data_IF_679014296460
#
_entry.id   IF_679014296460
#
_cell.length_a   1.000
_cell.length_b   1.000
_cell.length_c   1.000
_cell.angle_alpha   90.00
_cell.angle_beta   90.00
_cell.angle_gamma   90.00
#
_symmetry.space_group_name_H-M   'P 1'
#
loop_
_entity.id
_entity.type
_entity.pdbx_description
1 polymer ?
#
# COMPACT_ATOMS: atom_id res chain seq x y z
N UNK A 1 -28.75 -27.57 29.67
CA UNK A 1 -27.95 -27.94 28.20
C UNK A 1 -27.58 -26.99 27.36
N UNK A 2 -27.99 -26.07 27.13
CA UNK A 2 -28.21 -25.15 26.08
C UNK A 2 -27.16 -24.07 26.83
N UNK A 3 -27.43 -24.21 28.03
CA UNK A 3 -26.46 -22.84 28.38
C UNK A 3 -24.81 -22.80 28.51
N UNK A 4 -24.41 -24.29 28.59
CA UNK A 4 -23.13 -24.60 28.07
C UNK A 4 -22.28 -24.07 26.77
N UNK A 5 -23.37 -24.21 25.83
CA UNK A 5 -22.82 -23.94 24.49
C UNK A 5 -22.95 -22.35 24.33
N UNK A 6 -24.06 -22.11 24.35
CA UNK A 6 -24.37 -20.17 24.51
C UNK A 6 -22.52 -19.58 25.36
N UNK A 7 -22.16 -19.96 27.04
CA UNK A 7 -21.50 -19.65 27.31
C UNK A 7 -19.71 -19.37 26.68
N UNK A 8 -20.12 -20.77 26.15
CA UNK A 8 -18.87 -21.33 25.41
C UNK A 8 -18.14 -20.29 24.28
N UNK A 9 -19.29 -19.92 23.41
CA UNK A 9 -19.52 -19.01 22.03
C UNK A 9 -19.34 -17.59 22.67
N UNK A 10 -19.60 -17.30 23.91
CA UNK A 10 -19.53 -16.17 24.17
C UNK A 10 -18.22 -16.00 24.82
N UNK A 11 -17.25 -16.67 25.30
CA UNK A 11 -15.89 -16.81 25.88
C UNK A 11 -15.24 -16.91 24.70
N UNK A 12 -15.65 -17.32 23.83
CA UNK A 12 -14.42 -17.58 22.62
C UNK A 12 -14.16 -16.07 21.73
N UNK A 13 -15.50 -14.92 22.03
CA UNK A 13 -15.13 -13.89 21.62
C UNK A 13 -14.84 -12.91 22.04
N UNK A 14 -14.84 -13.18 23.36
CA UNK A 14 -14.16 -12.32 24.30
C UNK A 14 -12.45 -12.14 24.51
N UNK A 15 -11.65 -12.97 24.20
CA UNK A 15 -10.42 -13.16 24.31
C UNK A 15 -9.68 -11.99 22.99
N UNK A 16 -10.50 -12.92 21.98
CA UNK A 16 -9.67 -11.91 20.59
C UNK A 16 -10.05 -10.24 20.83
N UNK A 17 -10.94 -9.86 21.65
CA UNK A 17 -11.32 -8.63 21.25
C UNK A 17 -9.94 -7.92 22.07
N UNK A 18 -9.39 -8.65 23.30
CA UNK A 18 -8.57 -8.32 24.27
C UNK A 18 -7.04 -8.31 23.66
N UNK A 19 -6.67 -8.74 22.55
CA UNK A 19 -5.42 -8.77 22.36
C UNK A 19 -5.38 -7.47 21.13
N UNK A 20 -4.22 -7.26 20.97
CA UNK A 20 -3.85 -6.27 19.99
C UNK A 20 -3.34 -6.73 18.86
N UNK A 21 -3.46 -6.29 17.49
CA UNK A 21 -3.38 -7.03 16.02
C UNK A 21 -1.43 -6.39 16.16
N UNK A 22 -1.14 -7.54 15.32
CA UNK A 22 0.15 -7.11 14.83
C UNK A 22 -0.23 -6.25 13.45
N UNK A 23 0.99 -5.59 12.77
CA UNK A 23 1.22 -5.02 11.68
C UNK A 23 0.69 -6.00 10.40
N UNK A 24 0.82 -7.18 10.67
CA UNK A 24 0.67 -8.30 9.61
C UNK A 24 -0.67 -8.36 9.56
N UNK A 25 -1.42 -8.82 10.74
CA UNK A 25 -2.64 -8.90 10.92
C UNK A 25 -3.71 -7.65 10.33
N UNK A 26 -2.88 -6.25 11.01
CA UNK A 26 -3.46 -5.26 10.49
C UNK A 26 -3.70 -5.27 8.37
N UNK A 27 -2.66 -5.28 8.46
CA UNK A 27 -2.08 -5.36 6.86
C UNK A 27 -3.28 -6.24 6.22
N UNK A 28 -3.59 -7.42 6.56
CA UNK A 28 -4.33 -8.34 6.24
C UNK A 28 -6.07 -7.97 5.94
N UNK A 29 -6.41 -7.39 6.97
CA UNK A 29 -7.24 -7.35 7.43
C UNK A 29 -8.07 -6.30 6.90
N UNK A 30 -6.90 -5.12 6.72
CA UNK A 30 -7.38 -3.40 5.53
C UNK A 30 -7.31 -3.94 4.14
N UNK A 31 -6.44 -4.84 3.73
CA UNK A 31 -6.32 -4.93 2.22
C UNK A 31 -7.68 -5.93 1.91
N UNK A 32 -8.55 -6.88 2.91
CA UNK A 32 -9.43 -7.50 2.33
C UNK A 32 -10.32 -6.72 2.66
N UNK A 33 -10.83 -5.46 3.31
CA UNK A 33 -11.40 -4.32 3.29
C UNK A 33 -11.52 -3.59 2.38
N UNK A 34 -10.31 -3.29 2.24
CA UNK A 34 -10.48 -2.08 1.25
C UNK A 34 -10.24 -3.04 -0.18
N UNK A 35 -10.15 -4.07 -0.55
CA UNK A 35 -10.63 -4.53 -1.74
C UNK A 35 -11.93 -4.29 -2.44
N UNK A 36 -13.07 -4.62 -1.18
CA UNK A 36 -14.35 -4.25 -1.67
C UNK A 36 -14.80 -3.09 -1.57
N UNK A 37 -14.15 -1.89 -1.88
CA UNK A 37 -14.39 -1.06 -2.16
C UNK A 37 -14.77 -0.52 -3.53
N UNK A 38 -15.56 0.40 -3.81
CA UNK A 38 -15.68 1.11 -4.96
C UNK A 38 -14.40 1.86 -5.15
N UNK A 39 -13.91 1.72 -7.14
CA UNK A 39 -13.12 1.80 -7.75
C UNK A 39 -11.66 1.17 -6.93
N UNK A 40 -11.29 0.88 -6.37
CA UNK A 40 -10.64 -0.50 -5.90
C UNK A 40 -10.28 -1.67 -6.92
N UNK A 41 -9.22 -1.63 -7.30
CA UNK A 41 -8.72 -3.01 -8.22
C UNK A 41 -7.54 -3.57 -7.40
N UNK A 42 -7.57 -4.89 -7.67
CA UNK A 42 -6.75 -6.24 -7.29
C UNK A 42 -6.24 -6.63 -8.31
N UNK A 43 -5.08 -6.54 -8.18
CA UNK A 43 -3.73 -7.38 -8.91
C UNK A 43 -3.69 -8.72 -8.80
N UNK A 44 -3.00 -9.61 -9.51
CA UNK A 44 -2.62 -10.97 -9.31
C UNK A 44 -2.09 -11.04 -7.89
N UNK A 45 -0.78 -9.85 -8.12
CA UNK A 45 0.37 -10.03 -6.97
C UNK A 45 -0.13 -9.59 -5.78
N UNK A 46 -1.54 -8.96 -5.52
CA UNK A 46 -2.07 -8.73 -4.15
C UNK A 46 -1.76 -7.18 -3.91
N UNK A 47 -1.69 -6.25 -5.25
CA UNK A 47 -1.57 -5.40 -5.13
C UNK A 47 -3.03 -4.58 -5.41
N UNK A 48 -3.12 -3.13 -4.61
CA UNK A 48 -4.58 -2.63 -4.60
C UNK A 48 -4.06 -1.32 -5.45
N UNK A 49 -4.60 -0.47 -6.03
CA UNK A 49 -4.63 0.63 -6.27
C UNK A 49 -5.94 0.96 -6.63
N UNK A 50 -6.33 2.42 -7.07
CA UNK A 50 -7.16 3.38 -7.42
C UNK A 50 -6.88 4.44 -8.22
N UNK A 51 -7.35 4.76 -9.18
CA UNK A 51 -7.30 5.61 -10.28
C UNK A 51 -7.72 7.28 -9.58
N UNK A 52 -7.31 8.21 -8.95
CA UNK A 52 -7.56 9.56 -8.78
C UNK A 52 -7.59 10.34 -10.31
N UNK A 53 -6.29 10.34 -10.91
CA UNK A 53 -6.71 11.20 -11.81
C UNK A 53 -6.19 9.96 -13.50
N UNK A 54 -6.93 9.59 -14.28
CA UNK A 54 -6.18 9.43 -15.77
C UNK A 54 -5.45 10.22 -16.51
N UNK A 55 -4.55 9.98 -16.84
CA UNK A 55 -3.10 10.83 -17.65
C UNK A 55 -3.66 10.53 -19.15
N UNK A 56 -2.80 10.98 -19.96
CA UNK A 56 -2.82 10.89 -20.98
C UNK A 56 -1.56 10.34 -21.87
N UNK A 57 -0.26 10.90 -21.61
CA UNK A 57 0.59 10.48 -21.66
C UNK A 57 0.97 8.52 -21.90
N UNK A 58 2.33 8.50 -22.00
CA UNK A 58 3.16 7.08 -21.99
C UNK A 58 2.77 6.70 -20.55
N UNK A 59 3.05 5.30 -20.83
CA UNK A 59 3.11 4.38 -19.78
C UNK A 59 4.36 3.75 -19.68
N UNK A 60 5.09 3.62 -18.99
CA UNK A 60 6.89 3.58 -18.26
C UNK A 60 7.05 1.50 -18.26
N UNK A 61 7.75 1.37 -19.08
CA UNK A 61 8.18 -0.07 -18.96
C UNK A 61 9.38 -0.53 -16.97
N UNK A 62 9.21 -1.57 -17.14
CA UNK A 62 10.01 -1.80 -15.58
C UNK A 62 11.74 -0.88 -15.56
N UNK A 63 12.06 -1.11 -17.09
CA UNK A 63 13.41 -0.69 -17.37
C UNK A 63 13.64 0.59 -17.30
N UNK A 64 12.34 1.82 -17.83
CA UNK A 64 12.43 2.93 -17.48
C UNK A 64 12.59 3.80 -16.29
N UNK A 65 13.32 5.13 -16.14
CA UNK A 65 13.46 6.14 -15.21
C UNK A 65 11.82 7.13 -15.36
N UNK A 66 11.47 6.92 -14.10
CA UNK A 66 10.15 8.35 -13.77
C UNK A 66 10.40 9.02 -12.65
N UNK A 67 9.76 9.90 -13.27
CA UNK A 67 9.92 11.45 -12.35
C UNK A 67 8.41 11.70 -11.79
N UNK A 68 8.46 11.98 -10.55
CA UNK A 68 6.84 11.62 -9.99
C UNK A 68 6.95 12.41 -8.69
N UNK A 69 5.93 12.76 -8.55
CA UNK A 69 5.77 13.21 -6.86
C UNK A 69 4.90 12.43 -6.21
N UNK A 70 4.89 12.11 -5.04
CA UNK A 70 5.01 10.96 -3.62
C UNK A 70 4.39 11.45 -2.31
N UNK A 71 3.25 10.73 -1.83
CA UNK A 71 3.64 10.62 -1.19
C UNK A 71 2.78 9.52 -0.09
N UNK A 72 4.16 8.87 0.97
CA UNK A 72 3.53 7.38 1.29
C UNK A 72 3.22 7.71 3.07
N UNK A 73 2.07 6.49 3.49
CA UNK A 73 1.59 6.90 4.95
C UNK A 73 1.39 5.21 5.08
N UNK A 74 1.77 4.78 6.53
CA UNK A 74 1.60 3.66 6.96
C UNK A 74 -0.35 3.87 7.55
N UNK A 75 -0.85 2.67 7.66
CA UNK A 75 -2.33 2.31 7.34
C UNK A 75 -2.54 3.23 8.72
N UNK A 76 -1.92 4.14 10.02
CA UNK A 76 -2.40 4.64 10.96
C UNK A 76 -1.97 6.59 9.91
N UNK A 77 -1.80 6.07 9.14
CA UNK A 77 -2.09 7.93 8.68
C UNK A 77 -0.52 9.04 9.07
N UNK A 78 0.42 7.64 9.50
CA UNK A 78 1.33 8.40 9.57
C UNK A 78 2.41 8.66 8.52
N UNK A 79 2.95 9.72 7.95
CA UNK A 79 3.06 10.07 6.73
C UNK A 79 5.38 9.77 7.03
N UNK A 80 5.34 9.22 5.85
CA UNK A 80 7.34 8.15 6.66
C UNK A 80 8.20 9.28 5.42
N UNK A 81 7.38 9.42 4.61
CA UNK A 81 8.32 10.18 3.38
C UNK A 81 7.18 10.81 2.27
N UNK A 82 7.62 11.78 1.51
CA UNK A 82 6.58 12.85 0.82
C UNK A 82 7.71 13.84 -0.07
N UNK A 83 7.56 13.55 -1.33
CA UNK A 83 8.17 14.65 -2.15
C UNK A 83 7.83 15.60 -2.29
N UNK A 84 6.24 16.13 -1.86
CA UNK A 84 5.70 17.01 -1.83
C UNK A 84 6.27 18.15 -0.65
N UNK A 85 6.38 17.05 0.36
CA UNK A 85 7.28 17.73 1.46
C UNK A 85 8.28 18.77 1.15
N UNK A 86 9.35 17.97 0.34
CA UNK A 86 10.46 18.36 -0.30
C UNK A 86 10.53 19.51 -1.22
N UNK A 87 9.15 19.83 -1.62
CA UNK A 87 9.30 21.04 -2.75
C UNK A 87 9.65 20.36 -4.01
N UNK A 88 10.27 19.41 -4.71
CA UNK A 88 10.61 19.04 -5.63
C UNK A 88 10.03 17.12 -6.15
N UNK A 89 10.13 17.19 -7.21
CA UNK A 89 9.70 15.74 -7.56
C UNK A 89 10.65 14.42 -7.55
N UNK A 90 10.39 13.26 -6.99
CA UNK A 90 11.93 12.52 -6.93
C UNK A 90 12.00 11.67 -8.10
N UNK A 91 12.93 11.30 -8.79
CA UNK A 91 13.53 10.44 -9.72
C UNK A 91 13.85 9.19 -9.61
N UNK A 92 12.91 8.23 -9.96
CA UNK A 92 13.55 7.00 -9.54
C UNK A 92 14.04 5.70 -10.69
N UNK A 93 15.10 4.67 -11.38
CA UNK A 93 14.98 3.98 -11.95
C UNK A 93 13.63 2.68 -11.15
N UNK A 94 12.93 2.29 -12.57
CA UNK A 94 11.36 2.05 -12.14
C UNK A 94 11.96 0.45 -11.56
N UNK A 95 13.00 -0.39 -12.04
CA UNK A 95 13.30 -1.28 -11.38
C UNK A 95 14.04 -1.08 -10.10
N UNK A 96 14.22 -0.18 -9.71
CA UNK A 96 15.22 -0.29 -8.32
C UNK A 96 14.41 0.35 -7.15
N UNK A 97 12.89 0.52 -7.36
CA UNK A 97 12.20 0.17 -5.98
C UNK A 97 11.24 -0.49 -5.74
N UNK A 98 10.53 -0.67 -4.45
CA UNK A 98 9.82 -1.71 -4.00
C UNK A 98 8.88 -2.38 -5.18
N UNK A 99 8.91 -3.53 -4.89
CA UNK A 99 7.90 -4.25 -6.15
C UNK A 99 6.74 -3.42 -6.38
N UNK A 100 5.92 -3.06 -5.37
CA UNK A 100 4.53 -2.94 -5.48
C UNK A 100 4.67 -1.09 -6.32
N UNK A 101 5.59 -1.14 -6.41
CA UNK A 101 5.89 0.53 -7.60
C UNK A 101 6.35 -0.05 -8.76
N UNK A 102 7.52 -0.93 -8.92
CA UNK A 102 7.90 -1.55 -9.86
C UNK A 102 6.37 -1.89 -10.89
N UNK A 103 5.73 -2.40 -10.58
CA UNK A 103 4.11 -3.16 -10.84
C UNK A 103 3.44 -2.05 -11.02
N UNK A 104 2.90 -1.17 -10.20
CA UNK A 104 2.11 -0.40 -10.08
C UNK A 104 2.46 1.18 -11.05
N UNK A 105 3.44 1.34 -10.89
CA UNK A 105 3.32 2.49 -11.70
C UNK A 105 3.48 2.37 -13.28
N UNK A 106 3.71 0.98 -13.61
CA UNK A 106 3.82 0.98 -14.84
C UNK A 106 2.23 0.72 -15.62
N UNK A 107 1.16 0.20 -14.57
CA UNK A 107 -0.13 0.84 -14.95
C UNK A 107 -0.53 2.06 -15.03
N UNK A 108 0.57 3.07 -15.08
CA UNK A 108 -0.12 4.80 -14.57
C UNK A 108 0.48 5.32 -16.54
N UNK A 109 -0.17 6.85 -16.78
CA UNK A 109 -0.12 7.33 -18.01
C UNK A 109 0.96 8.30 -17.48
N UNK A 110 1.84 9.45 -17.90
CA UNK A 110 1.83 10.46 -17.42
C UNK A 110 0.84 11.40 -17.45
N UNK A 111 0.81 12.16 -16.42
CA UNK A 111 -0.56 12.94 -16.12
C UNK A 111 -1.63 12.38 -15.00
N UNK A 112 -1.03 11.04 -14.94
CA UNK A 112 -2.06 9.94 -13.90
C UNK A 112 -1.17 10.56 -12.53
N UNK A 113 -2.52 10.01 -11.43
CA UNK A 113 -2.27 9.83 -10.27
C UNK A 113 -3.31 8.89 -9.58
N UNK A 114 -2.52 7.82 -8.94
CA UNK A 114 -2.85 6.85 -8.54
C UNK A 114 -3.00 6.55 -7.00
N UNK A 115 -3.38 6.02 -6.52
CA UNK A 115 -3.38 5.76 -4.78
C UNK A 115 -2.90 3.87 -4.47
N UNK A 116 -1.90 3.43 -4.34
CA UNK A 116 -1.78 2.36 -4.32
C UNK A 116 -1.46 1.96 -2.73
N UNK A 117 -2.25 0.39 -2.81
CA UNK A 117 -2.28 -0.02 -1.07
C UNK A 117 -1.54 -1.08 -1.35
N UNK A 118 -0.46 -1.52 -0.80
CA UNK A 118 0.67 -2.27 -0.89
C UNK A 118 0.45 -3.24 0.09
N UNK A 119 0.71 -4.21 -0.18
CA UNK A 119 0.85 -5.18 0.71
C UNK A 119 2.74 -5.67 1.16
N UNK A 120 2.53 -5.72 2.80
CA UNK A 120 4.23 -6.01 2.97
C UNK A 120 5.10 -6.72 1.80
N UNK A 121 4.87 -7.69 1.52
CA UNK A 121 5.27 -8.15 0.46
C UNK A 121 5.77 -7.92 -0.84
N UNK A 122 5.28 -6.87 -1.19
CA UNK A 122 5.42 -5.78 -2.16
C UNK A 122 6.63 -4.63 -1.61
N UNK A 123 6.36 -4.24 -0.70
CA UNK A 123 7.30 -3.00 -0.13
C UNK A 123 8.68 -3.82 1.00
N UNK A 124 8.94 -3.30 2.29
CA UNK A 124 9.88 -4.13 2.83
C UNK A 124 9.67 -4.92 3.46
N UNK A 125 8.13 -5.65 3.33
CA UNK A 125 8.23 -7.28 4.10
C UNK A 125 8.48 -7.25 5.60
N UNK A 126 9.07 -8.68 6.16
CA UNK A 126 9.51 -8.81 7.29
C UNK A 126 10.18 -7.84 8.33
N UNK A 127 11.55 -7.46 6.92
CA UNK A 127 12.78 -6.42 8.01
C UNK A 127 11.95 -5.24 8.21
N UNK A 128 10.91 -4.71 7.49
CA UNK A 128 10.73 -3.74 7.41
C UNK A 128 12.11 -2.30 6.85
N UNK A 129 12.04 -1.22 7.96
CA UNK A 129 13.21 -0.10 7.28
C UNK A 129 13.82 -0.43 7.90
N UNK A 130 15.28 -1.19 8.55
CA UNK A 130 15.72 -1.13 9.72
C UNK A 130 16.16 0.31 10.28
N UNK A 131 15.89 0.67 11.35
CA UNK A 131 16.32 2.12 11.99
C UNK A 131 15.36 2.92 11.60
N UNK A 132 14.32 3.10 10.44
CA UNK A 132 13.45 3.51 9.70
C UNK A 132 12.11 3.75 10.50
N UNK A 133 10.60 4.45 9.56
CA UNK A 133 9.90 4.23 10.08
C UNK A 133 8.77 3.20 9.84
N UNK A 134 9.33 2.05 8.87
CA UNK A 134 8.18 1.46 8.35
C UNK A 134 8.85 -0.08 9.51
N UNK A 135 8.43 -0.38 9.95
CA UNK A 135 8.70 -1.91 11.05
C UNK A 135 7.77 -2.75 10.16
N UNK A 136 8.33 -3.94 10.54
CA UNK A 136 8.14 -5.38 10.01
C UNK A 136 6.64 -5.53 9.47
N UNK A 137 6.46 -5.94 8.68
CA UNK A 137 5.40 -6.74 7.86
C UNK A 137 4.50 -5.25 7.91
N UNK A 138 4.63 -4.84 7.73
CA UNK A 138 3.79 -2.94 7.35
C UNK A 138 3.17 -3.27 5.76
N UNK A 139 1.84 -3.25 5.55
CA UNK A 139 1.06 -2.37 4.19
C UNK A 139 1.27 -1.23 4.23
N UNK A 140 1.73 -0.72 3.16
CA UNK A 140 1.98 0.37 3.02
C UNK A 140 0.87 1.40 1.90
N UNK A 141 0.71 2.82 2.12
CA UNK A 141 -0.23 3.55 1.41
C UNK A 141 0.38 4.45 0.78
N UNK A 142 0.35 4.52 -1.15
CA UNK A 142 0.94 5.73 -1.30
C UNK A 142 0.11 6.67 -2.15
N UNK A 143 0.36 7.39 -2.61
CA UNK A 143 -0.16 8.54 -3.56
C UNK A 143 1.02 8.84 -4.19
N UNK A 144 0.18 8.34 -5.59
CA UNK A 144 1.39 8.59 -6.88
C UNK A 144 1.59 9.70 -8.56
N UNK A 145 2.14 10.62 -8.19
CA UNK A 145 1.70 10.70 -9.21
C UNK A 145 2.42 10.46 -10.58
N UNK A 146 2.43 10.38 -11.61
CA UNK A 146 3.63 9.94 -12.68
C UNK A 146 3.37 11.75 -13.55
N UNK A 147 4.89 12.38 -13.96
CA UNK A 147 4.50 13.43 -14.54
C UNK A 147 5.68 13.08 -15.66
N UNK A 148 6.50 12.41 -15.32
CA UNK A 148 7.45 12.26 -16.78
C UNK A 148 7.96 10.96 -16.87
N UNK A 149 8.05 9.79 -18.20
CA UNK A 149 8.88 9.03 -18.40
C UNK A 149 9.91 8.85 -19.05
N UNK A 150 11.20 8.46 -18.99
CA UNK A 150 12.32 9.10 -19.28
C UNK A 150 12.63 7.74 -19.90
#
# INVERSE_FOLDING_TARGET
MRIPALIAAALALLPMSNYAQSAAEKGVQFLAENATKKGVKVTPSGLQYEVITEGTGKSPKATDTVQVHYKGTLLDGTEFDSSYKRGQPATFPLNRVIPGWTEGVQLMKEGSKYKFFIPSKLAYGASGTPGGPIGPNEALIFEVELLKVQ
#
